data_IF_641155623139
#
_entry.id   IF_641155623139
#
_cell.length_a   1.000
_cell.length_b   1.000
_cell.length_c   1.000
_cell.angle_alpha   90.00
_cell.angle_beta   90.00
_cell.angle_gamma   90.00
#
_symmetry.space_group_name_H-M   'P 1'
#
loop_
_entity.id
_entity.type
_entity.pdbx_description
1 polymer ?
#
# COMPACT_ATOMS: atom_id res chain seq x y z
N UNK A 1 -8.27 3.92 2.33
CA UNK A 1 -9.67 3.73 1.51
C UNK A 1 -9.43 2.49 0.61
N UNK A 2 -10.21 1.30 0.75
CA UNK A 2 -9.55 0.37 -0.43
C UNK A 2 -11.04 0.07 -1.44
N UNK A 3 -9.89 0.00 -2.42
CA UNK A 3 -10.81 -0.70 -3.92
C UNK A 3 -10.80 0.42 -4.60
N UNK A 4 -10.67 2.15 -4.25
CA UNK A 4 -10.79 3.25 -4.49
C UNK A 4 -9.97 3.97 -5.36
N UNK A 5 -9.94 5.32 -6.36
CA UNK A 5 -8.75 5.34 -7.25
C UNK A 5 -8.07 5.81 -6.50
N UNK A 6 -7.59 6.59 -5.04
CA UNK A 6 -6.80 6.70 -4.48
C UNK A 6 -5.58 5.61 -3.81
N UNK A 7 -6.50 4.79 -3.54
CA UNK A 7 -5.70 3.24 -3.52
C UNK A 7 -5.23 2.45 -4.60
N UNK A 8 -5.51 2.36 -5.44
CA UNK A 8 -4.94 2.29 -6.62
C UNK A 8 -3.42 3.41 -6.73
N UNK A 9 -3.50 4.50 -6.62
CA UNK A 9 -2.28 5.49 -6.95
C UNK A 9 -1.32 5.17 -5.78
N UNK A 10 -1.92 5.11 -4.56
CA UNK A 10 -1.24 4.88 -3.47
C UNK A 10 -0.32 3.66 -3.51
N UNK A 11 -0.64 2.24 -4.43
CA UNK A 11 -0.17 1.07 -4.73
C UNK A 11 0.97 1.48 -5.67
N UNK A 12 0.70 2.11 -6.66
CA UNK A 12 1.45 2.37 -7.78
C UNK A 12 2.67 2.99 -7.61
N UNK A 13 2.54 4.15 -6.40
CA UNK A 13 3.46 5.15 -6.17
C UNK A 13 4.69 4.31 -5.52
N UNK A 14 4.26 3.45 -4.45
CA UNK A 14 4.57 2.45 -3.88
C UNK A 14 5.65 1.63 -4.32
N UNK A 15 4.42 0.88 -5.35
CA UNK A 15 5.85 0.30 -6.67
C UNK A 15 6.84 0.57 -7.04
N UNK A 16 6.24 1.59 -7.63
CA UNK A 16 7.47 2.88 -8.28
C UNK A 16 8.50 2.83 -7.56
N UNK A 17 8.45 3.08 -6.19
CA UNK A 17 9.19 3.83 -5.46
C UNK A 17 10.29 2.22 -4.90
N UNK A 18 10.12 1.19 -5.20
CA UNK A 18 9.89 0.00 -4.77
C UNK A 18 10.09 -0.80 -5.78
N UNK A 19 10.50 -0.62 -6.82
CA UNK A 19 10.91 -1.48 -8.10
C UNK A 19 12.25 -1.80 -7.84
N UNK A 20 12.80 -3.21 -8.14
CA UNK A 20 13.57 -3.96 -7.80
C UNK A 20 14.16 -4.10 -6.74
N UNK A 21 13.86 -3.67 -5.48
CA UNK A 21 14.10 -4.00 -4.06
C UNK A 21 13.30 -5.10 -3.70
N UNK A 22 12.11 -5.07 -3.69
CA UNK A 22 11.14 -5.92 -3.22
C UNK A 22 10.46 -6.85 -4.23
N UNK A 23 9.82 -8.23 -4.18
CA UNK A 23 8.91 -8.60 -5.01
C UNK A 23 6.96 -8.27 -4.37
N UNK A 24 7.05 -7.69 -5.92
CA UNK A 24 5.84 -6.56 -5.75
C UNK A 24 4.58 -7.13 -6.33
N UNK A 25 4.46 -8.25 -6.23
CA UNK A 25 3.21 -9.06 -6.91
C UNK A 25 2.13 -8.53 -5.89
N UNK A 26 1.08 -8.49 -6.15
CA UNK A 26 -0.05 -8.05 -5.10
C UNK A 26 -0.58 -9.55 -4.91
N UNK A 27 -1.25 -9.68 -4.09
CA UNK A 27 -1.86 -10.66 -3.31
C UNK A 27 -3.54 -10.72 -3.84
N UNK A 28 -4.11 -11.47 -3.86
CA UNK A 28 -5.98 -11.94 -4.00
C UNK A 28 -7.02 -10.99 -3.69
N UNK A 29 -7.62 -9.74 -4.11
CA UNK A 29 -8.35 -8.50 -3.17
C UNK A 29 -8.99 -9.48 -1.92
N UNK A 30 -9.84 -10.74 -1.92
CA UNK A 30 -10.21 -11.02 -1.09
C UNK A 30 -9.17 -10.88 0.51
N UNK A 31 -8.16 -10.65 0.22
CA UNK A 31 -7.34 -10.74 1.55
C UNK A 31 -6.55 -9.40 1.92
N UNK A 32 -6.97 -8.54 0.81
CA UNK A 32 -6.88 -7.14 1.52
C UNK A 32 -7.39 -6.38 2.49
N UNK A 33 -8.70 -6.90 2.73
CA UNK A 33 -9.57 -6.85 3.68
C UNK A 33 -8.81 -7.20 4.93
N UNK A 34 -7.69 -7.90 5.23
CA UNK A 34 -7.03 -8.61 6.43
C UNK A 34 -5.41 -8.10 6.22
N UNK A 35 -5.38 -6.94 5.25
CA UNK A 35 -4.10 -6.29 5.23
C UNK A 35 -3.24 -7.38 4.86
N UNK A 36 -2.94 -7.77 3.97
CA UNK A 36 -2.46 -8.69 3.06
C UNK A 36 -2.55 -8.34 1.77
N UNK A 37 -1.54 -7.66 0.90
CA UNK A 37 -1.58 -6.67 -0.09
C UNK A 37 -0.28 -6.93 -1.25
N UNK A 38 0.33 -7.38 -0.55
CA UNK A 38 1.64 -8.24 -1.72
C UNK A 38 1.87 -9.67 -1.08
N UNK A 39 2.36 -10.57 -1.79
CA UNK A 39 2.90 -12.04 -1.83
C UNK A 39 4.00 -11.86 -0.53
N UNK A 40 4.89 -10.91 -1.24
CA UNK A 40 6.14 -10.56 -0.12
C UNK A 40 5.70 -10.36 0.89
N UNK A 41 6.09 -11.04 2.49
CA UNK A 41 5.86 -10.09 3.30
C UNK A 41 6.37 -8.93 3.92
N UNK A 42 7.48 -8.95 3.46
CA UNK A 42 8.38 -7.77 3.70
C UNK A 42 7.91 -6.21 2.96
N UNK A 43 7.57 -6.67 1.62
CA UNK A 43 7.01 -5.38 1.13
C UNK A 43 5.65 -4.95 1.52
N UNK A 44 4.91 -6.36 2.09
CA UNK A 44 3.47 -6.00 2.75
C UNK A 44 3.52 -4.75 3.80
N UNK A 45 4.84 -5.43 4.76
CA UNK A 45 4.79 -4.69 5.96
C UNK A 45 5.39 -3.46 5.66
N UNK A 46 6.12 -2.99 4.88
CA UNK A 46 6.51 -1.86 4.51
C UNK A 46 5.34 -0.90 3.79
N UNK A 47 4.99 -1.85 3.13
CA UNK A 47 3.41 -1.05 2.42
C UNK A 47 2.42 -0.39 3.43
N UNK A 48 2.08 -1.18 4.35
CA UNK A 48 1.67 -1.33 6.11
C UNK A 48 1.83 0.25 6.50
N UNK A 49 2.99 0.68 6.42
CA UNK A 49 4.07 2.08 7.20
C UNK A 49 3.91 3.03 6.41
N UNK A 50 3.67 2.36 4.67
CA UNK A 50 3.83 3.60 3.73
C UNK A 50 2.07 4.49 3.98
N UNK A 51 1.15 3.21 3.98
CA UNK A 51 0.08 4.09 4.61
C UNK A 51 -0.60 4.20 5.45
N UNK A 52 -0.01 3.97 6.83
CA UNK A 52 -0.21 4.73 7.57
C UNK A 52 0.45 6.14 7.74
N UNK A 53 1.66 6.19 7.32
CA UNK A 53 2.28 7.66 6.86
C UNK A 53 1.54 8.73 5.90
N UNK A 54 0.91 7.88 5.14
CA UNK A 54 -0.05 8.32 4.47
C UNK A 54 -1.15 9.20 4.90
N UNK A 55 -1.82 8.24 5.20
CA UNK A 55 -3.56 8.42 6.25
C UNK A 55 -2.64 9.62 7.30
N UNK A 56 -1.91 9.62 8.35
CA UNK A 56 -1.16 10.33 9.10
C UNK A 56 -1.37 12.11 8.00
N UNK A 57 -0.47 11.71 7.33
CA UNK A 57 -0.28 13.40 6.46
C UNK A 57 -1.54 14.08 6.07
N UNK A 58 -2.60 13.34 5.41
CA UNK A 58 -3.88 13.65 5.23
C UNK A 58 -4.70 13.99 5.90
N UNK A 59 -4.77 13.04 7.53
CA UNK A 59 -5.39 13.93 8.06
C UNK A 59 -5.01 15.07 8.85
N UNK A 60 -3.80 15.36 8.95
CA UNK A 60 -2.76 16.62 9.32
C UNK A 60 -3.36 17.72 8.29
N UNK A 61 -3.01 17.74 6.97
CA UNK A 61 -3.18 18.04 6.04
C UNK A 61 -4.41 18.68 4.99
N UNK A 62 -4.99 17.85 5.33
CA UNK A 62 -6.38 17.87 4.42
C UNK A 62 -7.48 17.81 4.93
N UNK A 63 -7.90 18.13 6.28
CA UNK A 63 -8.81 18.87 6.97
C UNK A 63 -9.33 20.02 7.15
#
# INVERSE_FOLDING_TARGET
>A
MLYTKEWYALMEAFEKGNFGRYRLEREEKEMWQQKVYYQNGEANELFKVYLAGYMNGRATYMN
#
